data_IF_406872437431
#
_entry.id   IF_406872437431
#
_cell.length_a   1.000
_cell.length_b   1.000
_cell.length_c   1.000
_cell.angle_alpha   90.00
_cell.angle_beta   90.00
_cell.angle_gamma   90.00
#
_symmetry.space_group_name_H-M   'P 1'
#
loop_
_entity.id
_entity.type
_entity.pdbx_description
1 polymer ?
#
# COMPACT_ATOMS: atom_id res chain seq x y z
N UNK A 1 -11.57 -43.99 28.07
CA UNK A 1 -11.75 -42.64 27.17
C UNK A 1 -10.75 -42.13 26.83
N UNK A 2 -10.49 -42.73 25.06
CA UNK A 2 -9.64 -42.29 24.72
C UNK A 2 -9.92 -40.65 24.15
N UNK A 3 -8.86 -39.62 24.68
CA UNK A 3 -9.10 -38.71 23.52
C UNK A 3 -9.29 -38.41 22.52
N UNK A 4 -10.46 -38.06 21.75
CA UNK A 4 -10.36 -37.86 20.27
C UNK A 4 -9.40 -36.96 19.63
N UNK A 5 -8.46 -37.49 19.18
CA UNK A 5 -7.55 -36.79 18.32
C UNK A 5 -7.88 -35.73 17.38
N UNK A 6 -7.34 -34.53 17.40
CA UNK A 6 -6.85 -33.61 16.57
C UNK A 6 -7.60 -34.25 14.84
N UNK A 7 -8.48 -33.38 14.54
CA UNK A 7 -8.96 -33.51 12.97
C UNK A 7 -7.89 -32.49 12.22
N UNK A 8 -7.24 -33.86 11.65
CA UNK A 8 -6.14 -33.54 10.66
C UNK A 8 -7.11 -32.60 9.70
N UNK A 9 -6.66 -31.18 9.25
CA UNK A 9 -6.76 -30.22 8.61
C UNK A 9 -5.85 -30.39 7.46
N UNK A 10 -6.74 -30.86 6.46
CA UNK A 10 -5.73 -31.38 4.84
C UNK A 10 -5.17 -29.87 4.55
N UNK A 11 -3.76 -29.55 4.61
CA UNK A 11 -3.15 -28.49 4.33
C UNK A 11 -3.25 -27.96 2.97
N UNK A 12 -4.08 -26.47 3.28
CA UNK A 12 -4.43 -25.69 2.51
C UNK A 12 -3.21 -25.62 1.26
N UNK A 13 -3.43 -26.49 -0.16
CA UNK A 13 -1.88 -26.17 -1.44
C UNK A 13 -2.53 -24.76 -2.03
N UNK A 14 -3.42 -24.00 -2.67
CA UNK A 14 -3.94 -23.27 -3.24
C UNK A 14 -5.01 -22.04 -2.49
N UNK A 15 -4.12 -20.73 -2.05
CA UNK A 15 -4.75 -19.66 -1.36
C UNK A 15 -4.85 -18.71 -2.47
N UNK A 16 -6.20 -18.14 -2.36
CA UNK A 16 -6.28 -16.70 -3.35
C UNK A 16 -6.74 -15.61 -2.38
N UNK A 17 -5.72 -14.46 -2.60
CA UNK A 17 -5.78 -13.35 -1.97
C UNK A 17 -6.68 -12.13 -2.57
N UNK A 18 -7.77 -11.40 -2.34
CA UNK A 18 -8.08 -10.82 -2.41
C UNK A 18 -7.91 -9.21 -1.91
N UNK A 19 -7.24 -8.37 -2.82
CA UNK A 19 -7.16 -7.51 -2.98
C UNK A 19 -6.78 -6.13 -3.72
N UNK A 20 -7.75 -5.29 -4.32
CA UNK A 20 -7.42 -4.63 -5.89
C UNK A 20 -7.47 -3.67 -5.63
N UNK A 21 -7.37 -2.72 -4.67
CA UNK A 21 -6.86 -0.98 -4.76
C UNK A 21 -7.74 -0.92 -2.97
N UNK A 22 -7.07 0.52 -2.89
CA UNK A 22 -5.91 1.34 -3.34
C UNK A 22 -4.49 0.90 -2.93
N UNK A 23 -3.17 1.77 -3.57
CA UNK A 23 -2.24 1.32 -3.01
C UNK A 23 -2.06 1.02 -1.66
N UNK A 24 -2.60 2.45 -0.82
CA UNK A 24 -2.03 1.82 0.49
C UNK A 24 -2.98 0.96 1.12
N UNK A 25 -4.39 0.66 0.91
CA UNK A 25 -4.64 -0.81 1.12
C UNK A 25 -4.30 -1.96 1.07
N UNK A 26 -3.50 -2.15 -0.49
CA UNK A 26 -2.58 -3.11 -0.67
C UNK A 26 -1.56 -3.32 0.35
N UNK A 27 -0.58 -2.07 0.99
CA UNK A 27 0.20 -2.12 1.36
C UNK A 27 -0.69 -2.51 2.63
N UNK A 28 -1.08 -2.58 2.97
CA UNK A 28 -1.60 -2.96 4.63
C UNK A 28 -1.84 -3.53 4.88
N UNK A 29 -2.42 -4.79 3.85
CA UNK A 29 -2.83 -6.33 3.71
C UNK A 29 -1.72 -6.83 3.36
N UNK A 30 -0.55 -6.46 2.99
CA UNK A 30 1.11 -7.13 2.98
C UNK A 30 1.45 -7.64 3.98
N UNK A 31 1.41 -7.37 5.66
CA UNK A 31 1.46 -7.87 6.66
C UNK A 31 1.05 -9.40 6.43
N UNK A 32 -0.71 -9.29 6.90
CA UNK A 32 -1.31 -10.04 7.22
C UNK A 32 -0.93 -11.34 5.92
N UNK A 33 -0.49 -11.11 4.37
CA UNK A 33 -0.21 -12.63 3.92
C UNK A 33 0.83 -12.59 4.03
N UNK A 34 2.14 -11.99 4.21
CA UNK A 34 3.73 -12.16 4.81
C UNK A 34 3.20 -13.76 6.33
N UNK A 35 2.45 -13.08 7.20
CA UNK A 35 1.66 -13.97 8.06
C UNK A 35 1.17 -15.22 7.63
N UNK A 36 0.68 -15.24 6.82
CA UNK A 36 -0.51 -16.25 6.11
C UNK A 36 1.06 -16.77 5.33
N UNK A 37 2.53 -16.42 4.52
CA UNK A 37 3.18 -17.63 4.05
C UNK A 37 4.19 -18.25 5.03
N UNK A 38 4.26 -17.31 6.41
CA UNK A 38 4.87 -18.08 7.11
C UNK A 38 4.15 -19.48 7.84
N UNK A 39 2.73 -19.03 7.82
CA UNK A 39 1.53 -19.99 8.33
C UNK A 39 2.11 -21.43 7.51
N UNK A 40 1.86 -21.26 6.22
CA UNK A 40 1.34 -21.98 4.82
C UNK A 40 2.86 -22.11 4.06
N UNK A 41 4.01 -22.59 4.37
CA UNK A 41 5.36 -21.92 3.50
C UNK A 41 5.23 -22.86 2.69
N UNK A 42 4.31 -24.11 1.81
CA UNK A 42 4.31 -24.81 0.59
C UNK A 42 3.16 -24.34 0.10
N UNK A 43 2.05 -23.84 0.54
CA UNK A 43 0.84 -22.93 -0.43
C UNK A 43 1.45 -22.03 -0.99
N UNK A 44 0.49 -22.58 -2.39
CA UNK A 44 0.73 -21.33 -3.26
C UNK A 44 -0.18 -20.47 -3.01
N UNK A 45 0.44 -19.27 -3.22
CA UNK A 45 -0.32 -18.02 -2.70
C UNK A 45 -0.33 -17.31 -3.83
N UNK A 46 -1.86 -17.16 -4.57
CA UNK A 46 -2.01 -16.14 -5.55
C UNK A 46 -2.72 -14.24 -5.17
N UNK A 47 -2.79 -13.55 -5.78
CA UNK A 47 -3.16 -12.25 -5.43
C UNK A 47 -3.58 -11.83 -6.80
N UNK A 48 -4.93 -11.08 -6.33
CA UNK A 48 -5.92 -10.65 -7.19
C UNK A 48 -5.71 -9.44 -6.96
N UNK A 49 -5.49 -8.15 -7.85
CA UNK A 49 -4.69 -7.08 -7.57
C UNK A 49 -5.04 -6.05 -8.72
N UNK A 50 -5.20 -4.77 -9.04
CA UNK A 50 -5.47 -3.80 -10.06
C UNK A 50 -4.16 -3.66 -10.87
N UNK A 51 -3.53 -3.81 -12.28
CA UNK A 51 -2.70 -3.66 -12.72
C UNK A 51 -2.01 -2.70 -12.29
N UNK A 52 -2.42 -1.56 -12.00
CA UNK A 52 -1.47 -0.45 -12.00
C UNK A 52 -0.78 -0.51 -10.27
N UNK A 53 -1.14 -1.09 -9.62
CA UNK A 53 -0.65 -1.76 -8.33
C UNK A 53 0.36 -3.08 -8.23
N UNK A 54 0.38 -3.64 -9.12
CA UNK A 54 1.23 -5.17 -9.53
C UNK A 54 2.66 -5.11 -8.84
N UNK A 55 2.93 -3.76 -9.04
CA UNK A 55 4.46 -3.44 -9.01
C UNK A 55 4.86 -3.83 -7.17
N UNK A 56 3.83 -3.51 -6.64
CA UNK A 56 3.95 -3.45 -4.95
C UNK A 56 4.30 -5.48 -4.54
N UNK A 57 3.81 -6.31 -5.88
CA UNK A 57 3.96 -7.68 -5.68
C UNK A 57 5.14 -8.10 -6.14
N UNK A 58 5.23 -7.73 -7.51
CA UNK A 58 6.50 -8.09 -8.36
C UNK A 58 6.92 -6.80 -9.05
N UNK A 59 8.21 -7.42 -9.48
CA UNK A 59 8.65 -6.23 -10.86
C UNK A 59 7.96 -6.52 -12.03
N UNK A 60 8.32 -5.68 -13.27
CA UNK A 60 7.91 -5.92 -14.22
C UNK A 60 8.58 -6.98 -15.05
N UNK A 61 9.64 -6.87 -14.37
CA UNK A 61 10.55 -8.04 -15.08
C UNK A 61 10.05 -9.80 -14.79
N UNK A 62 9.91 -9.66 -13.82
CA UNK A 62 9.55 -10.74 -13.21
C UNK A 62 8.35 -11.76 -13.82
N UNK A 63 8.42 -13.40 -13.79
CA UNK A 63 7.62 -13.59 -14.59
C UNK A 63 5.88 -14.13 -13.98
N UNK A 64 5.05 -14.13 -14.50
CA UNK A 64 3.74 -14.17 -14.00
C UNK A 64 3.47 -15.30 -12.99
N UNK A 65 4.37 -16.50 -13.06
CA UNK A 65 4.07 -17.51 -12.26
C UNK A 65 5.75 -17.89 -11.98
N UNK A 66 5.91 -18.94 -10.96
CA UNK A 66 6.83 -19.47 -10.63
C UNK A 66 7.71 -19.72 -9.31
N UNK A 67 8.98 -19.49 -8.94
CA UNK A 67 9.17 -19.53 -7.42
C UNK A 67 9.28 -18.59 -6.74
N UNK A 68 9.21 -18.05 -5.58
CA UNK A 68 9.72 -16.84 -5.31
C UNK A 68 11.11 -16.57 -5.63
N UNK A 69 11.00 -15.46 -5.61
CA UNK A 69 12.62 -14.72 -5.71
C UNK A 69 12.25 -13.69 -5.27
N UNK A 70 13.93 -12.47 -5.33
CA UNK A 70 13.42 -11.22 -4.86
C UNK A 70 13.05 -10.09 -5.47
N UNK A 71 12.41 -10.56 -7.03
CA UNK A 71 11.40 -9.74 -8.11
C UNK A 71 10.65 -10.10 -7.90
N UNK A 72 9.75 -11.26 -7.03
CA UNK A 72 8.52 -11.64 -5.97
C UNK A 72 8.83 -12.33 -5.27
N UNK A 73 8.64 -11.61 -3.47
CA UNK A 73 9.23 -12.25 -2.66
C UNK A 73 7.92 -12.78 -1.85
N UNK A 74 6.87 -12.55 -1.73
CA UNK A 74 5.88 -12.74 -1.26
C UNK A 74 4.42 -13.78 -1.66
N UNK A 75 4.58 -13.78 -2.79
CA UNK A 75 3.44 -14.57 -3.56
C UNK A 75 3.35 -15.43 -4.92
N UNK A 76 3.14 -16.67 -5.34
CA UNK A 76 3.67 -17.47 -5.85
C UNK A 76 2.65 -16.94 -7.41
N UNK A 77 1.58 -16.32 -7.78
CA UNK A 77 1.25 -15.80 -8.55
C UNK A 77 0.32 -14.45 -8.62
N UNK A 78 0.65 -13.58 -9.23
CA UNK A 78 -0.37 -12.49 -9.70
C UNK A 78 -0.97 -11.85 -10.66
N UNK A 79 -2.56 -12.35 -10.37
CA UNK A 79 -3.69 -11.92 -10.70
C UNK A 79 -3.86 -10.46 -11.30
N UNK A 80 -3.81 -9.92 -12.54
CA UNK A 80 -3.69 -8.11 -12.81
C UNK A 80 -5.32 -8.17 -13.40
N UNK A 81 -5.96 -7.25 -12.58
CA UNK A 81 -7.25 -6.85 -13.40
C UNK A 81 -7.51 -5.03 -14.15
N UNK A 82 -8.00 -4.83 -14.91
CA UNK A 82 -7.95 -3.92 -15.22
C UNK A 82 -9.52 -2.83 -15.44
N UNK A 83 -10.11 -2.73 -13.87
CA UNK A 83 -11.25 -2.54 -13.91
C UNK A 83 -11.72 -0.93 -14.73
N UNK A 84 -10.80 -0.06 -14.17
CA UNK A 84 -11.23 1.34 -14.87
C UNK A 84 -11.02 1.14 -16.05
N UNK A 85 -10.42 0.39 -17.29
CA UNK A 85 -10.57 0.00 -18.63
C UNK A 85 -11.98 -0.69 -18.59
N UNK A 86 -12.02 -1.43 -17.92
CA UNK A 86 -13.34 -2.29 -18.44
C UNK A 86 -14.68 -1.48 -18.31
N UNK A 87 -14.69 -0.68 -16.91
CA UNK A 87 -15.68 0.24 -16.61
C UNK A 87 -15.89 1.39 -18.03
N UNK A 88 -14.83 1.61 -18.54
CA UNK A 88 -15.47 2.62 -19.65
C UNK A 88 -15.55 2.40 -21.09
N UNK A 89 -15.50 1.03 -21.26
CA UNK A 89 -15.92 -0.21 -22.13
C UNK A 89 -16.73 -1.40 -22.22
N UNK A 90 -17.43 -1.19 -21.27
CA UNK A 90 -18.46 -2.47 -21.43
C UNK A 90 -19.16 -2.88 -22.51
N UNK A 91 -19.14 -2.49 -23.41
CA UNK A 91 -19.97 -2.71 -24.65
C UNK A 91 -19.05 -3.41 -25.70
N UNK A 92 -17.85 -3.01 -25.31
CA UNK A 92 -16.90 -3.86 -26.25
C UNK A 92 -16.73 -5.25 -26.14
N UNK A 93 -16.31 -6.00 -27.16
CA UNK A 93 -16.52 -7.49 -27.33
C UNK A 93 -14.69 -7.73 -26.78
N UNK A 94 -13.83 -6.64 -26.85
CA UNK A 94 -12.49 -6.90 -26.52
C UNK A 94 -12.66 -6.92 -24.83
N UNK A 95 -13.22 -6.23 -24.18
CA UNK A 95 -13.42 -5.95 -22.77
C UNK A 95 -13.54 -7.37 -22.11
N UNK A 96 -14.92 -7.86 -22.71
CA UNK A 96 -15.68 -9.31 -22.32
C UNK A 96 -14.58 -10.41 -22.76
N UNK A 97 -13.78 -10.32 -23.55
CA UNK A 97 -12.46 -11.30 -23.72
C UNK A 97 -11.57 -11.24 -22.79
N UNK A 98 -11.49 -9.75 -22.88
CA UNK A 98 -9.97 -9.90 -21.18
C UNK A 98 -10.61 -10.43 -20.06
N UNK A 99 -11.98 -10.03 -19.50
CA UNK A 99 -12.99 -10.43 -18.30
C UNK A 99 -12.69 -11.63 -18.15
N UNK A 100 -12.99 -12.66 -19.22
CA UNK A 100 -12.79 -13.92 -19.65
C UNK A 100 -11.70 -14.71 -19.32
N UNK A 101 -10.91 -14.09 -20.00
CA UNK A 101 -8.93 -14.62 -19.86
C UNK A 101 -8.46 -14.16 -18.39
N UNK A 102 -8.60 -13.34 -17.70
CA UNK A 102 -8.98 -12.81 -16.62
C UNK A 102 -9.52 -13.95 -15.30
N UNK A 103 -10.37 -14.20 -15.95
CA UNK A 103 -11.05 -15.57 -14.81
C UNK A 103 -11.23 -16.57 -15.28
N UNK A 104 -10.54 -17.33 -16.46
CA UNK A 104 -10.24 -18.57 -17.39
C UNK A 104 -8.37 -18.68 -16.14
N UNK A 105 -7.94 -17.29 -16.24
CA UNK A 105 -6.27 -18.03 -15.53
C UNK A 105 -6.73 -18.47 -13.98
N UNK A 106 -7.29 -17.23 -13.39
CA UNK A 106 -8.03 -17.53 -12.02
C UNK A 106 -7.90 -18.98 -11.93
N UNK A 107 -9.18 -19.17 -12.36
CA UNK A 107 -9.86 -20.43 -12.47
C UNK A 107 -8.76 -21.76 -12.28
N UNK A 108 -7.46 -21.47 -13.48
CA UNK A 108 -6.62 -22.31 -13.64
C UNK A 108 -5.57 -22.82 -12.75
N UNK A 109 -5.87 -21.79 -11.33
CA UNK A 109 -4.93 -22.25 -10.28
C UNK A 109 -5.69 -22.95 -9.47
N UNK A 110 -7.24 -23.57 -9.25
CA UNK A 110 -7.51 -24.07 -8.52
C UNK A 110 -7.96 -23.81 -7.26
N UNK A 111 -8.38 -22.51 -6.60
CA UNK A 111 -8.10 -22.03 -5.37
C UNK A 111 -8.69 -23.29 -4.34
N UNK A 112 -8.17 -23.20 -3.16
CA UNK A 112 -9.08 -23.80 -2.05
C UNK A 112 -9.92 -22.78 -1.77
N UNK A 113 -9.15 -22.06 -0.91
CA UNK A 113 -9.61 -20.84 -0.24
C UNK A 113 -9.16 -19.72 -0.84
N UNK A 114 -10.22 -18.72 -0.49
CA UNK A 114 -10.09 -17.44 -1.22
C UNK A 114 -10.26 -16.08 0.35
N UNK A 115 -9.51 -15.04 0.14
CA UNK A 115 -9.85 -14.17 0.89
C UNK A 115 -9.65 -12.90 0.71
N UNK A 116 -11.11 -12.48 1.38
CA UNK A 116 -11.39 -11.19 0.70
C UNK A 116 -11.06 -9.96 1.67
N UNK A 117 -9.75 -9.28 1.39
CA UNK A 117 -9.48 -8.19 2.31
C UNK A 117 -9.81 -6.90 2.07
N UNK A 118 -10.60 -6.94 1.09
CA UNK A 118 -11.48 -5.27 0.65
C UNK A 118 -12.68 -4.97 1.14
N UNK A 119 -13.42 -6.61 1.22
CA UNK A 119 -15.23 -6.23 1.71
C UNK A 119 -16.09 -5.27 0.65
N UNK A 120 -15.77 -5.46 -0.64
CA UNK A 120 -16.51 -4.50 -1.59
C UNK A 120 -17.21 -5.49 -2.68
N UNK A 121 -18.06 -5.40 -3.29
CA UNK A 121 -19.12 -6.35 -4.30
C UNK A 121 -17.81 -6.67 -5.16
N UNK A 122 -17.32 -6.01 -5.58
CA UNK A 122 -16.49 -5.89 -6.79
C UNK A 122 -15.35 -7.26 -6.82
N UNK A 123 -14.63 -7.16 -5.26
CA UNK A 123 -13.71 -8.02 -4.95
C UNK A 123 -14.01 -9.20 -4.62
N UNK A 124 -15.51 -9.31 -3.78
CA UNK A 124 -16.46 -10.35 -3.59
C UNK A 124 -16.73 -11.41 -4.85
N UNK A 125 -16.99 -10.34 -5.90
CA UNK A 125 -17.31 -11.20 -7.35
C UNK A 125 -16.27 -11.69 -7.70
N UNK A 126 -14.44 -11.33 -7.37
CA UNK A 126 -13.14 -11.65 -8.02
C UNK A 126 -13.11 -12.84 -7.19
N UNK A 127 -13.24 -12.80 -5.53
CA UNK A 127 -13.27 -14.55 -4.90
C UNK A 127 -14.33 -15.44 -5.71
N UNK A 128 -15.20 -15.18 -5.81
CA UNK A 128 -16.48 -15.84 -6.10
C UNK A 128 -15.90 -16.65 -7.95
N UNK A 129 -15.23 -15.51 -8.86
CA UNK A 129 -15.19 -16.37 -10.03
C UNK A 129 -13.85 -17.01 -9.45
N UNK A 130 -13.15 -17.14 -9.17
CA UNK A 130 -12.14 -18.02 -8.75
C UNK A 130 -12.67 -19.70 -8.41
N UNK A 131 -13.66 -20.07 -7.84
CA UNK A 131 -14.06 -21.52 -8.15
C UNK A 131 -13.34 -22.03 -6.90
N UNK A 132 -13.15 -20.71 -5.67
CA UNK A 132 -12.87 -21.51 -4.50
C UNK A 132 -13.92 -21.66 -3.78
N UNK A 133 -13.89 -23.11 -2.86
CA UNK A 133 -15.07 -23.77 -2.32
C UNK A 133 -15.31 -22.37 -1.17
N UNK A 134 -14.27 -22.53 -0.33
CA UNK A 134 -14.22 -21.47 1.02
C UNK A 134 -13.84 -20.26 0.52
N UNK A 135 -14.72 -19.08 0.75
CA UNK A 135 -14.15 -17.15 0.51
C UNK A 135 -14.57 -17.48 2.14
N UNK A 136 -13.48 -16.61 2.56
CA UNK A 136 -13.19 -15.65 3.74
C UNK A 136 -13.02 -14.40 3.58
N UNK A 137 -14.33 -13.42 4.29
CA UNK A 137 -14.22 -12.18 4.66
C UNK A 137 -14.63 -11.69 6.00
N UNK A 138 -14.62 -9.99 5.92
CA UNK A 138 -15.39 -9.62 7.43
C UNK A 138 -16.70 -9.54 7.05
N UNK A 139 -17.17 -9.63 8.48
CA UNK A 139 -18.13 -9.86 8.89
C UNK A 139 -19.34 -8.72 8.81
N UNK A 140 -18.88 -7.77 8.65
CA UNK A 140 -18.62 -6.07 8.75
C UNK A 140 -17.98 -6.06 6.86
N UNK A 141 -18.47 -6.05 5.93
CA UNK A 141 -17.16 -5.75 4.52
C UNK A 141 -17.92 -3.97 5.04
N UNK A 142 -16.61 -3.40 4.08
CA UNK A 142 -16.96 -2.24 3.54
C UNK A 142 -18.31 -1.81 2.53
N UNK A 143 -18.86 -2.76 1.80
CA UNK A 143 -19.89 -3.03 1.15
C UNK A 143 -21.14 -4.19 1.86
N UNK A 144 -21.88 -3.75 2.56
CA UNK A 144 -22.82 -5.06 3.11
C UNK A 144 -23.19 -5.92 2.20
N UNK A 145 -23.34 -6.01 0.72
CA UNK A 145 -23.62 -6.85 0.05
C UNK A 145 -22.94 -7.82 -0.34
N UNK A 146 -21.65 -7.52 0.30
CA UNK A 146 -19.91 -8.29 -0.22
C UNK A 146 -20.46 -9.20 0.87
N UNK A 147 -20.78 -9.28 1.76
CA UNK A 147 -20.87 -10.91 2.29
C UNK A 147 -21.47 -12.02 2.16
N UNK A 148 -22.95 -11.58 1.29
CA UNK A 148 -23.63 -12.44 0.68
C UNK A 148 -22.55 -13.29 0.04
N UNK A 149 -21.47 -13.07 -0.26
CA UNK A 149 -20.64 -14.38 -0.99
C UNK A 149 -19.57 -14.61 -0.47
N UNK A 150 -19.70 -14.32 1.29
CA UNK A 150 -18.63 -15.36 1.69
C UNK A 150 -19.24 -16.55 2.26
N UNK A 151 -18.04 -17.29 2.25
CA UNK A 151 -18.75 -18.71 3.21
C UNK A 151 -18.18 -18.85 4.39
N UNK A 152 -17.35 -17.98 5.05
CA UNK A 152 -16.92 -18.34 6.39
C UNK A 152 -16.77 -16.21 6.12
N UNK A 153 -17.60 -15.89 7.23
CA UNK A 153 -17.52 -14.60 7.69
C UNK A 153 -16.60 -14.83 9.13
N UNK A 154 -15.96 -13.22 8.67
CA UNK A 154 -14.71 -12.99 10.62
C UNK A 154 -14.72 -11.80 10.98
N UNK A 155 -15.18 -11.95 12.28
CA UNK A 155 -15.07 -10.64 13.01
C UNK A 155 -13.81 -9.66 12.94
N UNK A 156 -13.82 -8.89 12.86
CA UNK A 156 -12.50 -7.98 12.80
C UNK A 156 -12.20 -7.45 14.36
N UNK A 157 -10.81 -7.30 14.33
CA UNK A 157 -10.04 -7.23 15.48
C UNK A 157 -9.02 -6.18 15.40
N UNK A 158 -9.11 -5.54 16.49
CA UNK A 158 -8.07 -4.03 16.29
C UNK A 158 -8.39 -3.16 15.79
N UNK A 159 -7.84 -2.12 16.54
CA UNK A 159 -8.09 -0.86 15.72
C UNK A 159 -7.97 -0.48 14.21
N UNK A 160 -6.44 -0.52 14.17
CA UNK A 160 -5.41 -0.39 12.65
C UNK A 160 -5.84 -1.33 11.81
N UNK A 161 -5.97 -1.06 10.93
CA UNK A 161 -6.23 -2.00 9.53
C UNK A 161 -5.77 -3.53 9.59
N UNK A 162 -4.16 -2.93 9.96
CA UNK A 162 -3.00 -3.94 9.55
C UNK A 162 -3.69 -5.03 10.81
N UNK A 163 -3.92 -5.07 11.46
CA UNK A 163 -4.14 -6.03 12.80
C UNK A 163 -5.66 -6.35 12.43
N UNK A 164 -6.52 -5.75 12.00
CA UNK A 164 -7.68 -6.22 11.14
C UNK A 164 -7.66 -7.27 10.44
N UNK A 165 -6.55 -6.68 9.12
CA UNK A 165 -6.37 -7.67 8.31
C UNK A 165 -5.59 -9.01 8.65
N UNK A 166 -4.57 -8.71 9.32
CA UNK A 166 -3.72 -10.30 10.46
C UNK A 166 -5.53 -11.32 10.91
N UNK A 167 -6.59 -10.35 12.05
CA UNK A 167 -7.41 -11.34 12.22
C UNK A 167 -8.11 -12.06 11.25
N UNK A 168 -8.25 -11.59 10.25
CA UNK A 168 -8.84 -12.29 9.13
C UNK A 168 -7.99 -13.35 8.43
N UNK A 169 -6.70 -13.07 8.37
CA UNK A 169 -5.57 -14.12 8.47
C UNK A 169 -4.97 -15.23 9.33
N UNK A 170 -5.33 -14.46 10.10
CA UNK A 170 -5.55 -15.99 11.71
C UNK A 170 -6.81 -16.62 11.98
N UNK A 171 -8.05 -16.39 11.56
CA UNK A 171 -9.28 -17.41 10.51
C UNK A 171 -8.65 -18.09 10.37
N UNK A 172 -7.98 -17.79 8.79
CA UNK A 172 -7.59 -18.42 7.73
C UNK A 172 -6.86 -19.73 8.21
N UNK A 173 -5.93 -19.26 8.80
CA UNK A 173 -4.90 -19.88 9.42
C UNK A 173 -5.24 -21.07 11.03
N UNK A 174 -6.70 -20.61 11.51
CA UNK A 174 -7.27 -21.38 12.21
C UNK A 174 -6.24 -21.31 13.99
N UNK A 175 -5.33 -20.58 13.71
CA UNK A 175 -4.59 -19.93 15.09
C UNK A 175 -4.08 -18.46 14.85
N UNK A 176 -4.22 -17.47 15.84
CA UNK A 176 -3.35 -16.72 15.83
C UNK A 176 -1.93 -16.37 15.05
N UNK A 177 -1.88 -15.10 14.54
CA UNK A 177 -0.50 -14.83 13.39
C UNK A 177 0.02 -13.65 14.00
N UNK A 178 1.32 -13.78 14.12
CA UNK A 178 2.35 -12.22 14.08
C UNK A 178 2.42 -11.46 13.08
N UNK A 179 3.22 -10.50 13.12
CA UNK A 179 3.06 -9.65 12.02
C UNK A 179 4.21 -9.72 11.62
N UNK A 180 4.62 -10.43 10.64
CA UNK A 180 6.27 -10.56 9.79
C UNK A 180 7.03 -9.40 9.48
N UNK A 181 7.76 -9.10 9.13
CA UNK A 181 8.60 -8.03 8.27
C UNK A 181 8.06 -8.20 6.82
N UNK A 182 7.91 -7.61 5.98
CA UNK A 182 7.12 -7.25 4.46
C UNK A 182 8.06 -7.49 3.80
N UNK A 183 8.46 -8.34 2.89
CA UNK A 183 9.61 -7.97 2.05
C UNK A 183 9.07 -7.01 0.24
N UNK A 184 9.47 -6.08 -0.04
CA UNK A 184 9.26 -5.91 -1.25
C UNK A 184 9.53 -6.56 -2.59
N UNK A 185 9.61 -6.34 -3.52
CA UNK A 185 10.10 -7.18 -4.87
C UNK A 185 10.87 -5.88 -5.07
N UNK A 186 12.17 -6.86 -5.40
CA UNK A 186 13.63 -5.71 -6.36
C UNK A 186 13.89 -6.30 -7.56
N UNK A 187 14.28 -5.13 -8.22
CA UNK A 187 14.77 -5.00 -9.56
C UNK A 187 15.99 -4.92 -9.71
N UNK A 188 17.30 -5.00 -9.81
CA UNK A 188 18.75 -4.56 -10.17
C UNK A 188 18.89 -3.41 -10.66
N UNK A 189 18.22 -3.60 -11.85
CA UNK A 189 18.50 -2.30 -13.40
C UNK A 189 17.69 -1.58 -12.77
N UNK A 190 16.44 -1.29 -12.03
CA UNK A 190 15.68 -0.57 -11.17
C UNK A 190 16.51 0.17 -10.26
N UNK A 191 17.35 -0.97 -9.52
CA UNK A 191 17.92 -0.46 -8.15
C UNK A 191 19.19 0.22 -8.34
N UNK A 192 20.12 -0.12 -9.56
CA UNK A 192 20.66 0.46 -10.34
C UNK A 192 20.63 1.93 -10.93
N UNK A 193 19.44 2.13 -11.74
CA UNK A 193 19.60 3.29 -12.45
C UNK A 193 18.65 4.57 -11.46
N UNK A 194 17.85 3.99 -10.51
CA UNK A 194 17.70 4.66 -8.99
C UNK A 194 19.11 5.79 -8.47
N UNK A 195 19.92 4.76 -8.40
CA UNK A 195 21.60 4.87 -7.56
C UNK A 195 21.61 6.26 -8.58
N UNK A 196 21.92 5.55 -9.68
CA UNK A 196 22.49 6.70 -10.59
C UNK A 196 21.51 8.15 -10.78
N UNK A 197 20.34 8.15 -10.82
CA UNK A 197 19.49 9.49 -10.37
C UNK A 197 19.70 10.12 -9.34
N UNK A 198 20.26 9.36 -7.79
CA UNK A 198 20.83 10.13 -6.72
C UNK A 198 22.25 10.79 -6.82
N UNK A 199 23.01 9.50 -7.43
CA UNK A 199 24.01 10.64 -7.67
C UNK A 199 24.30 11.43 -8.01
N UNK A 200 23.58 11.66 -9.64
CA UNK A 200 23.37 13.00 -10.83
C UNK A 200 23.00 13.78 -9.59
N UNK A 201 22.14 13.91 -8.64
CA UNK A 201 21.84 14.75 -7.47
C UNK A 201 23.01 15.10 -6.94
N UNK A 202 23.70 14.62 -6.58
CA UNK A 202 24.84 14.92 -5.18
C UNK A 202 24.57 14.62 -4.28
N UNK A 203 23.90 13.33 -3.94
CA UNK A 203 23.44 12.95 -2.25
C UNK A 203 23.88 11.56 -1.85
N UNK A 204 24.24 11.26 -0.66
CA UNK A 204 24.00 9.96 -0.61
C UNK A 204 22.72 10.09 0.46
N UNK A 205 22.60 10.74 0.96
CA UNK A 205 21.21 10.87 1.96
C UNK A 205 20.41 12.04 1.67
N UNK A 206 19.10 11.75 1.27
CA UNK A 206 17.95 12.39 0.87
C UNK A 206 16.32 11.96 1.61
N UNK A 207 15.73 12.99 1.29
CA UNK A 207 14.48 12.57 2.00
C UNK A 207 13.32 12.69 0.62
N UNK A 208 12.23 12.14 0.89
CA UNK A 208 11.29 12.05 -0.12
C UNK A 208 9.67 13.12 0.91
N UNK A 209 9.34 13.90 -0.20
CA UNK A 209 8.20 14.62 0.03
C UNK A 209 6.69 13.78 -0.99
N UNK A 210 5.82 13.93 -1.06
CA UNK A 210 4.78 12.82 -1.36
C UNK A 210 3.34 14.22 -1.45
N UNK A 211 3.40 15.54 -2.40
CA UNK A 211 2.34 16.53 -1.90
C UNK A 211 1.10 15.89 -2.58
N UNK A 212 1.43 14.82 -3.51
CA UNK A 212 -0.12 14.38 -4.16
C UNK A 212 -1.18 13.76 -2.95
N UNK A 213 -2.31 13.69 -3.55
CA UNK A 213 -3.40 13.50 -2.67
C UNK A 213 -4.48 12.68 -3.61
N UNK A 214 -5.17 11.62 -3.17
CA UNK A 214 -5.79 11.06 -3.64
C UNK A 214 -7.63 11.99 -3.75
N UNK A 215 -7.50 13.01 -3.09
CA UNK A 215 -8.66 13.56 -3.44
C UNK A 215 -8.29 15.38 -2.36
N UNK A 216 -8.94 16.46 -2.71
CA UNK A 216 -8.72 17.53 -2.35
C UNK A 216 -8.66 18.03 -0.82
N UNK A 217 -9.47 17.09 -0.20
CA UNK A 217 -9.62 17.31 1.09
C UNK A 217 -8.41 17.19 2.09
N UNK A 218 -7.59 16.10 1.48
CA UNK A 218 -6.18 15.56 1.99
C UNK A 218 -5.27 16.23 1.25
N UNK A 219 -5.27 16.99 0.38
CA UNK A 219 -3.85 17.82 0.44
C UNK A 219 -3.57 18.85 0.72
N UNK A 220 -2.33 19.26 1.29
CA UNK A 220 -1.94 20.08 1.88
C UNK A 220 -1.05 20.90 1.35
N UNK A 221 -1.00 22.13 1.10
CA UNK A 221 -0.41 23.02 0.35
C UNK A 221 0.72 22.90 -0.38
N UNK A 222 1.33 22.68 -1.60
CA UNK A 222 2.18 22.42 -2.77
C UNK A 222 3.16 23.03 -2.50
N UNK A 223 3.06 24.17 -2.23
CA UNK A 223 4.29 24.98 -2.00
C UNK A 223 4.78 25.31 -0.44
N UNK A 224 3.97 24.75 0.35
CA UNK A 224 4.64 24.69 1.78
C UNK A 224 5.16 23.19 1.69
N UNK A 225 5.57 22.39 1.04
CA UNK A 225 6.36 21.29 1.12
C UNK A 225 7.31 21.34 0.33
N UNK A 226 7.61 22.86 -0.74
CA UNK A 226 8.52 23.36 -1.07
C UNK A 226 9.25 23.87 0.04
N UNK A 227 8.48 24.61 0.86
CA UNK A 227 9.42 25.77 2.24
C UNK A 227 9.68 24.47 2.79
N UNK A 228 9.11 23.84 2.84
CA UNK A 228 9.86 22.27 3.78
C UNK A 228 11.08 21.93 3.65
N UNK A 229 11.02 21.35 2.32
CA UNK A 229 12.18 21.28 1.18
C UNK A 229 13.53 21.97 1.54
N UNK A 230 13.28 23.28 1.43
CA UNK A 230 14.42 24.31 1.38
C UNK A 230 14.93 24.50 2.63
N UNK A 231 13.69 24.47 4.07
CA UNK A 231 14.07 24.57 5.19
C UNK A 231 14.80 23.37 5.83
N UNK A 232 14.67 22.20 5.41
CA UNK A 232 15.25 21.22 5.81
C UNK A 232 16.73 20.90 5.46
N UNK A 233 16.72 21.23 3.86
CA UNK A 233 17.82 21.95 3.35
C UNK A 233 19.00 22.48 4.14
N UNK A 234 18.38 23.55 4.34
CA UNK A 234 19.02 24.59 5.50
C UNK A 234 19.64 24.07 6.55
N UNK A 235 18.90 23.24 7.85
CA UNK A 235 18.73 23.15 9.12
C UNK A 235 19.10 21.59 8.89
N UNK A 236 19.04 20.48 8.15
CA UNK A 236 19.82 19.38 7.70
C UNK A 236 21.23 19.28 6.96
N UNK A 237 20.71 19.55 5.87
CA UNK A 237 21.79 19.54 4.66
C UNK A 237 21.35 18.61 4.20
N UNK A 238 19.94 18.03 3.98
CA UNK A 238 19.14 17.21 3.53
C UNK A 238 18.40 17.69 2.29
N UNK A 239 18.56 17.18 0.68
CA UNK A 239 17.78 17.75 -0.29
C UNK A 239 16.97 16.88 0.07
N UNK A 240 15.46 16.81 -1.12
CA UNK A 240 14.35 16.55 -1.17
C UNK A 240 14.00 15.76 -2.31
N UNK A 241 13.80 14.59 -2.81
CA UNK A 241 12.78 13.87 -3.79
C UNK A 241 11.58 14.18 -3.77
N UNK A 242 10.71 14.97 -4.93
CA UNK A 242 8.98 15.16 -4.52
C UNK A 242 9.18 14.18 -5.67
N UNK A 243 8.46 13.11 -5.03
CA UNK A 243 7.45 12.15 -5.96
C UNK A 243 6.04 12.64 -6.19
N UNK A 244 5.74 12.23 -7.19
CA UNK A 244 4.05 12.28 -8.03
C UNK A 244 3.78 11.31 -8.69
N UNK A 245 2.37 11.15 -8.79
CA UNK A 245 2.26 10.12 -9.59
C UNK A 245 1.06 10.64 -10.80
N UNK A 246 0.92 9.97 -11.61
CA UNK A 246 0.10 10.83 -13.39
C UNK A 246 -1.20 11.50 -12.59
N UNK A 247 -1.13 12.67 -13.22
CA UNK A 247 -2.23 14.02 -12.79
C UNK A 247 -1.77 14.62 -11.33
N UNK A 248 -0.48 14.86 -11.57
CA UNK A 248 -0.07 15.38 -9.90
C UNK A 248 1.00 16.55 -10.23
N UNK A 249 1.42 16.50 -11.56
CA UNK A 249 2.41 17.40 -12.16
C UNK A 249 2.49 18.90 -11.91
N UNK A 250 1.13 19.31 -12.16
CA UNK A 250 1.01 20.46 -11.41
C UNK A 250 1.42 20.78 -10.07
N UNK A 251 1.05 20.11 -9.28
CA UNK A 251 1.12 19.78 -8.35
C UNK A 251 2.73 19.76 -7.28
N UNK A 252 3.44 18.98 -8.19
CA UNK A 252 4.87 18.49 -7.72
C UNK A 252 5.61 19.87 -8.80
N UNK A 253 5.30 20.41 -9.99
CA UNK A 253 5.91 21.71 -10.38
C UNK A 253 5.97 23.01 -8.73
N UNK A 254 4.85 22.74 -8.38
CA UNK A 254 4.33 24.35 -7.44
C UNK A 254 5.36 23.54 -6.47
N UNK A 255 5.48 22.92 -6.24
CA UNK A 255 6.60 21.98 -4.67
C UNK A 255 7.97 22.86 -5.23
N UNK A 256 7.80 21.95 -6.24
CA UNK A 256 9.29 22.14 -6.75
C UNK A 256 9.98 23.73 -6.42
N UNK A 257 9.10 24.56 -7.40
CA UNK A 257 8.87 25.77 -7.76
C UNK A 257 9.15 26.41 -6.45
N UNK A 258 8.87 26.35 -5.46
CA UNK A 258 8.60 26.84 -3.79
C UNK A 258 9.96 26.57 -3.37
N UNK A 259 10.93 25.26 -3.77
CA UNK A 259 12.08 25.01 -2.74
C UNK A 259 12.89 25.40 -3.12
N UNK A 260 13.42 26.93 -4.07
CA UNK A 260 14.65 27.47 -4.20
C UNK A 260 15.69 26.38 -4.80
N UNK A 261 15.02 25.15 -5.32
CA UNK A 261 16.28 24.64 -5.33
C UNK A 261 16.50 23.43 -4.71
N UNK A 262 16.00 23.15 -3.44
CA UNK A 262 16.37 22.36 -2.33
C UNK A 262 15.39 21.06 -2.95
N UNK A 263 14.88 20.72 -3.81
CA UNK A 263 14.00 19.59 -4.18
C UNK A 263 13.88 19.77 -5.99
N UNK A 264 14.11 18.55 -6.32
CA UNK A 264 14.10 17.88 -7.26
C UNK A 264 12.50 16.96 -7.72
N UNK A 265 11.64 17.20 -8.70
CA UNK A 265 10.72 16.42 -9.38
C UNK A 265 10.88 15.01 -9.56
N UNK A 266 10.25 14.26 -9.28
CA UNK A 266 10.32 12.81 -10.27
C UNK A 266 9.24 12.07 -10.58
N UNK A 267 8.93 11.52 -11.32
CA UNK A 267 8.03 10.83 -11.57
C UNK A 267 8.32 9.53 -11.97
N UNK A 268 7.93 8.55 -11.03
CA UNK A 268 8.35 6.93 -11.75
C UNK A 268 7.74 5.72 -11.80
N UNK A 269 7.66 4.47 -12.33
CA UNK A 269 7.30 3.13 -12.11
C UNK A 269 6.94 3.02 -10.10
N UNK A 270 6.14 2.50 -9.87
CA UNK A 270 6.38 2.07 -8.67
C UNK A 270 7.23 1.08 -7.60
N UNK A 271 8.35 0.41 -8.98
CA UNK A 271 9.26 -0.14 -8.87
C UNK A 271 10.30 0.55 -8.12
N UNK A 272 10.72 2.34 -8.89
CA UNK A 272 11.10 3.30 -8.62
C UNK A 272 11.28 3.63 -7.33
N UNK A 273 9.78 4.23 -7.29
CA UNK A 273 9.09 4.45 -5.98
C UNK A 273 9.66 3.70 -4.66
N UNK A 274 9.61 2.47 -4.91
CA UNK A 274 9.90 1.31 -3.78
C UNK A 274 11.27 1.45 -3.48
N UNK A 275 12.36 1.45 -4.29
CA UNK A 275 14.04 1.56 -4.50
C UNK A 275 14.57 3.09 -3.98
N UNK A 276 13.82 4.06 -4.26
CA UNK A 276 13.99 5.59 -3.76
C UNK A 276 13.21 4.92 -2.27
N UNK A 277 12.21 4.90 -2.06
CA UNK A 277 11.83 5.36 -0.73
C UNK A 277 12.83 4.27 0.15
N UNK A 278 12.98 2.70 0.06
CA UNK A 278 14.03 1.96 1.00
C UNK A 278 15.69 2.45 0.54
N UNK A 279 15.92 3.77 0.32
CA UNK A 279 17.20 4.81 0.82
C UNK A 279 17.01 5.31 1.02
N UNK A 280 16.00 6.34 1.36
CA UNK A 280 15.03 7.56 1.72
C UNK A 280 15.80 7.60 3.15
N UNK A 281 16.07 8.57 3.89
CA UNK A 281 16.32 8.75 5.56
C UNK A 281 14.90 9.11 6.12
N UNK A 282 13.88 10.26 5.42
CA UNK A 282 12.71 10.25 5.83
C UNK A 282 11.75 10.06 4.88
N UNK A 283 10.65 10.07 4.86
CA UNK A 283 9.03 10.51 4.15
C UNK A 283 8.43 11.20 4.86
N UNK A 284 7.84 12.91 3.93
CA UNK A 284 7.08 13.62 4.56
C UNK A 284 5.74 13.12 3.30
N UNK A 285 4.59 13.10 3.80
CA UNK A 285 3.19 13.34 3.14
C UNK A 285 1.65 13.00 3.83
N UNK A 286 0.90 13.23 2.97
CA UNK A 286 -0.52 12.92 3.49
C UNK A 286 -1.06 11.47 3.77
N UNK A 287 -1.71 11.33 4.08
CA UNK A 287 -2.74 10.09 4.35
C UNK A 287 -2.80 9.39 3.03
N UNK A 288 -1.41 8.76 2.00
CA UNK A 288 -1.12 8.14 1.17
C UNK A 288 -0.98 7.08 0.70
N UNK A 289 -0.58 6.62 -0.16
CA UNK A 289 -0.12 5.04 -0.80
C UNK A 289 1.75 5.43 -0.60
N UNK A 290 2.28 6.14 -1.01
CA UNK A 290 3.77 6.39 -0.94
C UNK A 290 4.09 7.05 0.74
N UNK A 291 3.37 7.45 1.38
CA UNK A 291 3.18 7.78 3.16
C UNK A 291 3.58 5.70 3.50
N UNK A 292 2.91 5.32 3.22
CA UNK A 292 2.06 3.88 4.13
C UNK A 292 3.41 3.13 3.79
N UNK A 293 3.78 2.91 2.07
CA UNK A 293 5.32 2.98 1.82
C UNK A 293 6.45 2.88 2.40
N UNK A 294 7.03 4.29 2.84
CA UNK A 294 7.50 4.63 4.13
C UNK A 294 7.61 3.60 4.78
N UNK A 295 6.13 3.57 5.45
CA UNK A 295 6.46 3.05 6.81
C UNK A 295 6.86 1.25 6.97
N UNK A 296 5.98 0.81 6.03
CA UNK A 296 6.22 -0.37 5.40
C UNK A 296 7.34 -1.12 5.23
N UNK A 297 8.51 0.14 4.36
CA UNK A 297 9.40 -0.07 4.16
C UNK A 297 10.87 0.24 5.74
N UNK A 298 10.07 0.39 6.40
CA UNK A 298 10.36 0.59 7.92
C UNK A 298 11.86 2.25 8.28
N UNK A 299 11.29 2.97 6.81
CA UNK A 299 11.58 4.19 7.01
C UNK A 299 11.19 5.54 7.58
N UNK A 300 11.31 6.71 8.71
CA UNK A 300 11.12 7.28 9.44
C UNK A 300 9.54 8.03 8.21
N UNK A 301 8.81 8.56 8.96
CA UNK A 301 7.45 9.09 8.35
C UNK A 301 6.75 10.03 9.05
N UNK A 302 7.08 11.48 8.56
CA UNK A 302 5.70 12.55 8.60
C UNK A 302 4.38 12.62 8.20
N UNK A 303 3.78 12.25 8.79
CA UNK A 303 2.12 12.40 8.40
C UNK A 303 1.51 13.50 8.48
N UNK A 304 0.86 13.79 7.63
CA UNK A 304 0.15 15.19 7.40
C UNK A 304 -1.21 14.56 7.01
N UNK A 305 -2.01 14.58 8.76
CA UNK A 305 -3.37 14.14 8.08
C UNK A 305 -4.87 15.12 8.23
N UNK A 306 -5.40 15.39 7.52
CA UNK A 306 -6.83 16.03 7.31
C UNK A 306 -7.91 15.03 8.02
N UNK A 307 -8.85 14.74 7.15
CA UNK A 307 -10.17 14.32 7.83
C UNK A 307 -10.27 12.83 7.44
N UNK A 308 -9.26 12.10 7.49
CA UNK A 308 -8.89 10.86 8.21
C UNK A 308 -8.15 10.39 9.64
N UNK A 309 -8.95 9.15 10.17
CA UNK A 309 -8.27 8.77 11.27
C UNK A 309 -6.93 8.20 11.37
N UNK A 310 -5.86 8.43 11.95
CA UNK A 310 -4.80 8.38 11.54
C UNK A 310 -4.65 6.65 12.86
N UNK A 311 -5.65 6.64 13.77
CA UNK A 311 -5.41 5.62 14.77
C UNK A 311 -5.71 4.31 13.70
N UNK A 312 -6.55 4.46 12.68
CA UNK A 312 -7.17 3.67 11.87
C UNK A 312 -6.15 3.13 10.57
N UNK A 313 -5.98 4.39 10.33
CA UNK A 313 -5.19 4.28 9.10
C UNK A 313 -3.78 4.67 8.78
N UNK A 314 -3.24 5.30 10.28
CA UNK A 314 -1.75 5.68 10.04
C UNK A 314 -0.71 5.51 9.32
N UNK A 315 0.40 5.50 9.82
CA UNK A 315 1.86 4.83 9.59
C UNK A 315 1.96 3.79 10.50
N UNK A 316 2.61 2.18 10.12
CA UNK A 316 2.29 1.81 10.96
C UNK A 316 3.57 0.73 10.69
N UNK A 317 4.62 0.16 11.75
CA UNK A 317 5.83 -0.22 11.98
C UNK A 317 7.07 0.30 11.73
N UNK A 318 6.49 1.53 11.40
CA UNK A 318 8.69 2.99 11.53
C UNK A 318 8.27 3.31 12.62
N UNK A 319 9.47 4.16 13.13
CA UNK A 319 9.19 5.50 13.82
C UNK A 319 8.33 6.31 13.16
N UNK A 320 7.71 7.07 13.93
CA UNK A 320 6.38 7.87 12.68
C UNK A 320 5.99 8.87 13.69
N UNK A 321 5.65 10.28 13.00
CA UNK A 321 4.82 11.62 13.58
C UNK A 321 3.87 11.63 12.72
N UNK A 322 2.64 11.57 13.16
CA UNK A 322 1.61 11.98 12.81
C UNK A 322 0.77 13.21 13.21
N UNK A 323 0.81 14.46 12.21
CA UNK A 323 0.85 15.83 12.56
C UNK A 323 -1.05 15.70 12.18
N UNK A 324 -1.73 15.88 12.97
CA UNK A 324 -3.23 16.29 12.54
C UNK A 324 -3.84 17.73 13.54
N UNK A 325 -4.73 18.50 13.57
CA UNK A 325 -5.31 18.74 14.00
C UNK A 325 -6.81 18.52 14.97
N UNK A 326 -6.75 18.77 15.49
CA UNK A 326 -7.76 17.81 15.88
C UNK A 326 -9.23 18.02 15.94
N UNK A 327 -9.00 19.40 15.32
CA UNK A 327 -10.60 19.66 14.92
C UNK A 327 -10.79 19.28 13.73
N UNK A 328 -9.81 18.71 12.80
CA UNK A 328 -10.63 17.73 11.96
C UNK A 328 -11.31 16.84 11.78
N UNK A 329 -12.60 16.79 11.12
CA UNK A 329 -13.54 15.94 11.30
C UNK A 329 -13.04 14.40 10.22
N UNK A 330 -13.58 13.75 11.51
CA UNK A 330 -13.25 12.46 10.67
C UNK A 330 -14.93 11.76 9.67
N UNK A 331 -14.00 12.39 8.29
CA UNK A 331 -15.27 11.86 7.32
C UNK A 331 -14.21 11.08 6.17
N UNK A 332 -15.12 10.33 5.48
CA UNK A 332 -14.55 9.77 4.11
C UNK A 332 -15.51 10.49 2.92
N UNK A 333 -15.88 11.23 2.99
CA UNK A 333 -16.61 12.16 1.90
C UNK A 333 -16.04 12.83 1.63
N UNK A 334 -15.65 12.70 0.21
CA UNK A 334 -14.06 13.20 -0.56
C UNK A 334 -14.70 14.51 -2.00
N UNK A 335 -14.31 15.73 -0.79
CA UNK A 335 -14.53 16.75 -0.88
C UNK A 335 -12.98 17.39 -1.69
N UNK A 336 -13.72 18.02 -2.79
CA UNK A 336 -12.42 18.86 -3.46
C UNK A 336 -11.62 19.73 -3.22
N UNK A 337 -12.25 20.41 -1.69
CA UNK A 337 -11.54 21.56 -1.37
C UNK A 337 -11.00 20.83 -0.16
N UNK A 338 -9.80 21.51 0.20
CA UNK A 338 -8.90 21.04 1.43
C UNK A 338 -9.10 21.17 2.63
N UNK A 339 -9.12 20.36 3.65
CA UNK A 339 -9.53 20.64 5.00
C UNK A 339 -8.98 21.90 5.54
N UNK A 340 -9.78 22.85 5.56
CA UNK A 340 -9.44 24.43 6.59
C UNK A 340 -8.26 23.87 7.56
N UNK A 341 -9.04 22.94 9.00
CA UNK A 341 -8.34 22.64 10.18
C UNK A 341 -6.76 21.91 9.57
N UNK A 342 -6.73 21.29 8.65
CA UNK A 342 -4.90 20.73 7.71
C UNK A 342 -4.70 21.82 7.32
N UNK A 343 -4.70 23.09 6.94
CA UNK A 343 -4.34 24.19 6.89
C UNK A 343 -3.67 25.02 7.70
N UNK A 344 -4.22 24.60 8.77
CA UNK A 344 -3.42 25.29 9.85
C UNK A 344 -2.30 24.65 10.28
N UNK A 345 -1.80 23.52 9.72
CA UNK A 345 -0.30 22.87 10.42
C UNK A 345 0.45 23.86 9.94
N UNK A 346 1.41 24.70 9.77
CA UNK A 346 2.42 25.02 9.37
C UNK A 346 3.29 23.73 8.48
N UNK A 347 4.19 24.70 7.91
CA UNK A 347 6.09 24.43 7.73
C UNK A 347 6.49 23.92 8.97
N UNK A 348 6.73 24.64 9.94
CA UNK A 348 7.68 24.87 10.74
C UNK A 348 6.99 23.61 11.74
N UNK A 349 5.87 22.74 12.06
CA UNK A 349 5.41 22.32 12.70
C UNK A 349 6.21 20.61 12.43
N UNK A 350 5.65 20.38 10.60
CA UNK A 350 6.56 19.92 9.80
C UNK A 350 7.85 19.65 10.21
N UNK A 351 8.70 20.65 9.97
CA UNK A 351 10.45 20.75 10.39
C UNK A 351 10.81 20.04 11.34
N UNK A 352 9.83 20.83 12.27
CA UNK A 352 9.93 20.24 14.43
C UNK A 352 9.97 18.44 14.08
N UNK A 353 8.95 17.63 13.69
CA UNK A 353 8.50 16.31 13.60
C UNK A 353 9.95 15.79 12.46
N UNK A 354 10.25 16.05 11.79
CA UNK A 354 11.13 15.75 10.74
C UNK A 354 12.30 15.55 11.42
N UNK A 355 12.99 16.80 11.74
CA UNK A 355 14.29 17.27 12.75
C UNK A 355 14.14 16.52 13.89
N UNK A 356 13.41 15.98 14.26
CA UNK A 356 12.86 15.03 15.45
C UNK A 356 13.09 13.53 15.55
N UNK A 357 12.90 13.13 14.61
CA UNK A 357 12.80 11.80 13.38
C UNK A 357 14.26 11.44 13.27
N UNK A 358 14.77 12.67 12.10
CA UNK A 358 16.34 12.66 12.03
C UNK A 358 17.34 12.39 12.92
N UNK A 359 17.22 12.81 14.13
CA UNK A 359 17.93 13.09 15.31
C UNK A 359 18.39 11.49 15.59
N UNK A 360 17.35 10.89 16.32
CA UNK A 360 16.49 9.48 16.52
C UNK A 360 17.28 8.28 15.63
N UNK A 361 17.75 8.54 14.38
CA UNK A 361 18.56 7.94 13.38
C UNK A 361 19.50 7.69 13.61
N UNK A 362 20.61 8.88 14.35
CA UNK A 362 21.72 8.69 14.65
C UNK A 362 22.87 8.01 15.80
N UNK A 363 22.01 7.33 16.39
CA UNK A 363 22.41 6.13 17.54
C UNK A 363 22.79 4.66 16.95
#
# INVERSE_FOLDING_TARGET
MAARTESSTCPIRHLLVVRLSAMGDVIHTLPAVAALREAFPETTIGWAVEERWAELLRTRSARPGGALSPRRPLVDRVHTFNLRAWRRSLLSRRTWGQIRNSISDLRAENYEVAVDFQGAIRSALVARWSGAPTIYGFAQPRENAASLFYTRQVQAQGTHIIEQNLSLASAVARRGLSLPVVAFPQDEIVEYNCQRTLDALGGKDYLILNPGAGWGAKQWPAERYGQVAQLLLETAGLKSLINFGPGEEDVARAAEAASGGAAVATSGSLSELIAFTRRARLVIGGDTGPLHLGAALRIPVVGIFGPTNPARNGPFGARSIVLRNPLSPTTHARRQEADEAMLEISPEDVIQAALKLLKDSGG
#
